data_IF_893063721620
#
_entry.id   IF_893063721620
#
_cell.length_a   1.000
_cell.length_b   1.000
_cell.length_c   1.000
_cell.angle_alpha   90.00
_cell.angle_beta   90.00
_cell.angle_gamma   90.00
#
_symmetry.space_group_name_H-M   'P 1'
#
loop_
_entity.id
_entity.type
_entity.pdbx_description
1 polymer ?
#
# COMPACT_ATOMS: atom_id res chain seq x y z
N UNK A 1 16.76 -6.55 29.39
CA UNK A 1 16.10 -6.68 28.05
C UNK A 1 14.71 -5.88 27.77
N UNK A 2 14.45 -4.93 27.79
CA UNK A 2 13.18 -4.15 27.05
C UNK A 2 12.85 -4.06 25.76
N UNK A 3 11.83 -5.13 26.23
CA UNK A 3 10.74 -5.65 25.04
C UNK A 3 10.47 -4.46 24.28
N UNK A 4 11.05 -4.34 23.22
CA UNK A 4 10.42 -2.93 22.53
C UNK A 4 9.19 -3.22 22.03
N UNK A 5 8.04 -2.68 22.65
CA UNK A 5 6.84 -1.99 23.39
C UNK A 5 6.14 -1.78 21.78
N UNK A 6 5.51 -2.31 21.01
CA UNK A 6 5.08 -1.64 20.07
C UNK A 6 4.62 -0.31 20.27
N UNK A 7 4.18 0.64 19.51
CA UNK A 7 3.61 2.07 19.83
C UNK A 7 2.36 1.86 19.82
N UNK A 8 1.70 2.63 20.69
CA UNK A 8 0.05 2.47 21.03
C UNK A 8 -0.87 2.67 20.11
N UNK A 9 -0.62 3.65 18.95
CA UNK A 9 -1.26 3.72 17.93
C UNK A 9 -1.22 2.78 17.09
N UNK A 10 -0.08 1.76 16.54
CA UNK A 10 0.18 0.51 15.99
C UNK A 10 -0.50 -0.54 16.41
N UNK A 11 -0.63 -0.50 17.92
CA UNK A 11 -1.42 -1.75 18.25
C UNK A 11 -2.58 -1.10 18.10
N UNK A 12 -3.09 0.08 18.59
CA UNK A 12 -4.62 -0.13 18.02
C UNK A 12 -5.08 -0.34 16.50
N UNK A 13 -4.28 0.44 15.72
CA UNK A 13 -4.49 0.34 14.51
C UNK A 13 -4.50 -1.52 13.94
N UNK A 14 -3.95 -2.66 14.43
CA UNK A 14 -3.48 -3.44 14.35
C UNK A 14 -4.69 -4.34 14.78
N UNK A 15 -5.25 -4.11 15.84
CA UNK A 15 -6.31 -4.07 16.81
C UNK A 15 -7.41 -4.30 16.07
N UNK A 16 -7.93 -3.26 15.46
CA UNK A 16 -9.11 -2.52 14.35
C UNK A 16 -8.68 -3.47 13.27
N UNK A 17 -7.80 -3.45 12.62
CA UNK A 17 -7.14 -4.66 11.13
C UNK A 17 -7.87 -6.06 11.58
N UNK A 18 -7.06 -6.48 12.54
CA UNK A 18 -7.90 -7.76 13.06
C UNK A 18 -9.68 -7.84 13.04
N UNK A 19 -9.86 -7.10 14.03
CA UNK A 19 -11.64 -6.90 13.98
C UNK A 19 -11.76 -6.58 12.27
N UNK A 20 -11.47 -5.69 11.86
CA UNK A 20 -12.68 -6.12 10.36
C UNK A 20 -11.93 -7.16 9.89
N UNK A 21 -10.74 -7.84 9.74
CA UNK A 21 -10.58 -9.44 8.75
C UNK A 21 -11.20 -10.29 9.27
N UNK A 22 -11.71 -10.15 10.60
CA UNK A 22 -12.46 -11.61 11.29
C UNK A 22 -14.08 -10.83 10.65
N UNK A 23 -14.53 -9.92 10.47
CA UNK A 23 -15.58 -10.06 9.40
C UNK A 23 -15.76 -10.03 7.58
N UNK A 24 -14.78 -10.63 7.14
CA UNK A 24 -14.15 -10.82 5.98
C UNK A 24 -14.30 -12.20 6.00
N UNK A 25 -14.68 -12.79 5.17
CA UNK A 25 -14.19 -14.36 4.65
C UNK A 25 -12.92 -14.41 3.84
N UNK A 26 -11.50 -15.34 4.45
CA UNK A 26 -10.44 -14.97 3.95
C UNK A 26 -10.52 -15.66 3.08
N UNK A 27 -11.77 -16.76 2.53
CA UNK A 27 -11.97 -17.89 1.15
C UNK A 27 -11.94 -16.68 -0.08
N UNK A 28 -12.26 -15.41 0.02
CA UNK A 28 -13.09 -14.77 -0.96
C UNK A 28 -12.65 -13.46 -1.17
N UNK A 29 -12.77 -12.45 -2.32
CA UNK A 29 -12.36 -11.11 -2.14
C UNK A 29 -11.09 -10.81 -2.33
N UNK A 30 -10.79 -9.61 -2.28
CA UNK A 30 -9.04 -8.66 -2.20
C UNK A 30 -8.47 -10.08 -0.52
N UNK A 31 -9.15 -9.69 0.32
CA UNK A 31 -8.66 -10.49 1.49
C UNK A 31 -7.71 -12.08 1.01
N UNK A 32 -8.56 -12.67 0.87
CA UNK A 32 -8.57 -13.96 -0.35
C UNK A 32 -7.15 -13.93 -0.68
N UNK A 33 -7.34 -13.06 -2.08
CA UNK A 33 -5.80 -12.81 -2.34
C UNK A 33 -5.21 -12.21 -1.75
N UNK A 34 -4.91 -11.50 -1.27
CA UNK A 34 -3.42 -10.71 -0.35
C UNK A 34 -2.89 -12.08 0.40
N UNK A 35 -3.91 -12.76 1.38
CA UNK A 35 -3.32 -14.15 2.14
C UNK A 35 -2.90 -15.19 0.71
N UNK A 36 -3.45 -15.52 0.06
CA UNK A 36 -2.77 -16.20 -1.05
C UNK A 36 -1.39 -15.60 -1.35
N UNK A 37 -1.44 -14.64 -1.54
CA UNK A 37 -0.40 -14.07 -2.27
C UNK A 37 0.68 -14.15 -1.15
N UNK A 38 0.95 -13.49 0.22
CA UNK A 38 1.22 -13.02 1.04
C UNK A 38 0.83 -13.09 2.75
N UNK A 39 1.15 -14.35 3.10
CA UNK A 39 0.37 -14.34 4.28
C UNK A 39 1.45 -14.49 5.50
N UNK A 40 2.57 -14.25 5.05
CA UNK A 40 3.57 -13.30 6.14
C UNK A 40 3.41 -12.30 6.49
N UNK A 41 3.24 -11.44 5.55
CA UNK A 41 3.43 -9.80 5.09
C UNK A 41 1.50 -9.79 6.18
N UNK A 42 0.86 -10.32 5.53
CA UNK A 42 -0.46 -9.89 6.26
C UNK A 42 -0.25 -10.33 8.01
N UNK A 43 0.55 -11.73 8.63
CA UNK A 43 0.48 -11.83 9.84
C UNK A 43 1.22 -10.57 10.47
N UNK A 44 2.46 -9.99 9.64
CA UNK A 44 3.02 -9.05 10.27
C UNK A 44 2.46 -8.30 10.71
N UNK A 45 1.44 -7.62 9.69
CA UNK A 45 0.08 -6.42 9.51
C UNK A 45 -0.99 -6.53 10.58
N UNK A 46 -1.24 -7.77 10.98
CA UNK A 46 -1.65 -8.41 11.92
C UNK A 46 -1.50 -8.11 12.94
N UNK A 47 -0.04 -8.37 13.89
CA UNK A 47 0.61 -8.57 15.13
C UNK A 47 1.27 -7.31 15.43
N UNK A 48 1.34 -5.81 14.65
CA UNK A 48 1.54 -4.89 14.13
C UNK A 48 3.05 -4.63 14.16
N UNK A 49 4.13 -5.87 13.44
CA UNK A 49 5.42 -5.58 12.96
C UNK A 49 5.28 -4.38 12.10
N UNK A 50 4.18 -4.53 10.95
CA UNK A 50 4.47 -3.55 10.09
C UNK A 50 2.93 -3.06 9.99
N UNK A 51 2.95 -1.46 9.34
CA UNK A 51 1.46 -0.87 9.22
C UNK A 51 1.13 -0.92 7.25
N UNK A 52 -0.08 -1.60 7.04
CA UNK A 52 -0.21 -2.22 5.75
C UNK A 52 0.24 -0.48 4.56
N UNK A 53 0.23 -1.04 3.79
CA UNK A 53 0.06 0.14 2.92
C UNK A 53 -1.79 0.42 2.73
N UNK A 54 -1.88 2.06 2.74
CA UNK A 54 -3.03 2.19 2.43
C UNK A 54 -4.09 1.64 0.96
N UNK A 55 -3.28 1.43 0.13
CA UNK A 55 -4.11 0.42 -0.78
C UNK A 55 -4.60 -0.71 -0.26
N UNK A 56 -3.86 -1.53 0.18
CA UNK A 56 -4.57 -2.60 0.82
C UNK A 56 -5.91 -2.85 1.85
N UNK A 57 -5.27 -1.92 2.50
CA UNK A 57 -6.52 -1.31 3.34
C UNK A 57 -7.82 -1.08 2.35
N UNK A 58 -7.55 -0.08 1.60
CA UNK A 58 -8.95 0.47 0.70
C UNK A 58 -9.37 -0.51 0.03
N UNK A 59 -8.81 -1.72 -0.47
CA UNK A 59 -9.23 -3.35 -0.69
C UNK A 59 -9.83 -3.72 0.29
N UNK A 60 -9.91 -4.06 0.87
CA UNK A 60 -9.97 -4.71 2.33
C UNK A 60 -11.49 -4.11 2.45
N UNK A 61 -11.78 -2.84 2.52
CA UNK A 61 -12.93 -1.77 2.65
C UNK A 61 -13.83 -2.22 1.46
N UNK A 62 -13.32 -2.23 0.38
CA UNK A 62 -13.98 -2.86 -0.80
C UNK A 62 -14.69 -4.16 -0.69
N UNK A 63 -14.34 -4.80 0.10
CA UNK A 63 -14.51 -6.43 0.10
C UNK A 63 -16.00 -6.24 1.61
N UNK A 64 -15.66 -5.51 2.40
CA UNK A 64 -16.69 -4.85 3.63
C UNK A 64 -18.02 -4.22 2.63
N UNK A 65 -17.54 -3.67 1.57
CA UNK A 65 -18.46 -3.15 0.63
C UNK A 65 -19.09 -4.36 0.29
N UNK A 66 -18.70 -5.26 -0.17
CA UNK A 66 -19.80 -6.27 -1.01
C UNK A 66 -20.10 -7.41 0.21
N UNK A 67 -19.65 -7.11 1.46
CA UNK A 67 -20.65 -7.91 2.21
C UNK A 67 -21.62 -7.14 2.89
N UNK A 68 -21.36 -6.26 3.45
CA UNK A 68 -22.24 -5.34 4.39
C UNK A 68 -22.76 -3.97 3.98
N UNK A 69 -22.39 -3.75 2.43
CA UNK A 69 -23.23 -2.81 1.72
C UNK A 69 -22.05 -1.22 1.69
N UNK A 70 -22.50 -0.30 1.01
CA UNK A 70 -21.48 0.94 0.74
C UNK A 70 -21.74 1.74 2.18
N UNK A 71 -22.58 2.27 2.83
CA UNK A 71 -22.81 2.63 4.03
C UNK A 71 -21.66 2.32 4.91
N UNK A 72 -22.10 1.08 5.31
CA UNK A 72 -21.17 0.71 6.24
C UNK A 72 -19.57 0.89 6.18
N UNK A 73 -18.88 0.43 4.58
CA UNK A 73 -18.48 0.33 4.54
C UNK A 73 -17.18 2.01 4.36
N UNK A 74 -18.60 2.91 4.39
CA UNK A 74 -18.09 4.72 4.24
C UNK A 74 -17.44 5.20 5.82
N UNK A 75 -18.10 4.09 6.73
CA UNK A 75 -18.19 4.44 8.55
C UNK A 75 -16.76 4.02 8.48
N UNK A 76 -16.38 2.80 7.86
CA UNK A 76 -15.15 2.12 8.68
C UNK A 76 -13.83 2.83 7.87
N UNK A 77 -14.10 3.05 6.71
CA UNK A 77 -13.32 4.24 5.85
C UNK A 77 -13.09 5.54 6.31
N UNK A 78 -13.79 6.17 6.73
CA UNK A 78 -13.27 7.36 7.62
C UNK A 78 -12.13 7.40 9.30
N UNK A 79 -12.94 5.76 10.00
CA UNK A 79 -11.53 5.50 11.20
C UNK A 79 -11.02 4.86 10.47
N UNK A 80 -10.76 3.89 9.82
CA UNK A 80 -9.43 3.39 9.09
C UNK A 80 -8.38 4.25 8.99
N UNK A 81 -8.84 5.57 8.12
CA UNK A 81 -8.04 6.57 8.03
C UNK A 81 -6.96 7.43 9.06
N UNK A 82 -7.95 7.61 9.88
CA UNK A 82 -7.57 8.63 11.30
C UNK A 82 -6.70 7.62 11.76
N UNK A 83 -7.11 5.82 12.33
CA UNK A 83 -6.28 5.26 12.95
C UNK A 83 -5.10 4.30 12.07
N UNK A 84 -5.14 4.36 10.96
CA UNK A 84 -3.92 4.23 9.85
C UNK A 84 -2.69 5.35 9.97
N UNK A 85 -3.33 7.08 9.74
CA UNK A 85 -1.99 7.93 9.99
C UNK A 85 -1.57 7.75 11.07
N UNK A 86 -2.53 8.01 12.19
CA UNK A 86 -1.71 7.52 13.41
C UNK A 86 -0.66 6.76 13.61
N UNK A 87 -1.14 5.22 13.35
CA UNK A 87 -0.17 4.15 13.61
C UNK A 87 1.23 4.96 12.54
N UNK A 88 1.49 4.98 11.52
CA UNK A 88 2.13 5.20 10.67
C UNK A 88 3.39 6.56 10.94
N UNK A 89 2.49 7.48 11.53
CA UNK A 89 3.49 8.24 12.39
C UNK A 89 3.96 7.97 13.09
N UNK A 90 3.64 7.35 14.09
CA UNK A 90 4.42 6.61 15.05
C UNK A 90 5.21 5.43 14.90
N UNK A 91 5.08 4.74 13.79
CA UNK A 91 5.65 3.71 13.26
C UNK A 91 6.78 4.19 12.64
N UNK A 92 7.09 5.21 11.73
CA UNK A 92 8.01 6.24 11.27
C UNK A 92 9.00 7.34 12.40
N UNK A 93 8.36 7.38 13.85
CA UNK A 93 9.17 8.27 14.26
C UNK A 93 9.85 7.04 15.59
N UNK A 94 9.44 5.60 15.53
CA UNK A 94 10.75 4.76 16.15
C UNK A 94 12.09 5.06 16.23
N UNK A 95 12.68 4.34 16.44
CA UNK A 95 14.20 4.70 16.68
C UNK A 95 14.68 3.44 15.08
N UNK A 96 15.55 4.43 14.40
CA UNK A 96 16.13 3.86 13.25
C UNK A 96 15.05 4.13 11.67
N UNK A 97 13.51 4.01 11.69
CA UNK A 97 12.45 4.80 11.09
C UNK A 97 12.65 5.61 10.19
N UNK A 98 13.50 6.06 9.92
CA UNK A 98 14.13 7.14 9.13
C UNK A 98 14.69 6.07 7.64
N UNK A 99 15.58 5.60 9.08
CA UNK A 99 16.93 4.43 7.77
C UNK A 99 15.49 3.23 7.20
N UNK A 100 14.68 2.44 8.08
CA UNK A 100 13.39 1.49 7.41
C UNK A 100 13.14 1.95 6.21
N UNK A 101 12.52 3.72 6.36
CA UNK A 101 11.76 4.47 5.09
C UNK A 101 13.21 4.35 4.11
N UNK A 102 14.20 4.81 4.15
CA UNK A 102 14.96 4.69 3.02
C UNK A 102 15.15 3.17 2.62
N UNK A 103 15.17 2.66 3.37
CA UNK A 103 15.42 1.17 2.57
C UNK A 103 14.02 0.10 2.00
N UNK A 104 12.85 0.91 2.80
CA UNK A 104 11.80 0.14 1.90
C UNK A 104 11.67 1.33 0.35
N UNK A 105 12.02 2.59 0.50
CA UNK A 105 12.24 3.29 -0.78
C UNK A 105 13.25 2.50 -1.47
N UNK A 106 13.96 2.05 -1.25
CA UNK A 106 14.72 1.49 -2.43
C UNK A 106 14.37 -0.04 -3.08
N UNK A 107 14.14 -0.76 -1.73
CA UNK A 107 13.03 -1.91 -2.46
C UNK A 107 11.98 -1.49 -3.46
N UNK A 108 10.72 -0.45 -3.37
CA UNK A 108 9.74 -0.30 -4.23
C UNK A 108 10.47 0.39 -5.42
N UNK A 109 11.99 0.91 -5.18
CA UNK A 109 12.45 1.61 -6.32
C UNK A 109 13.20 0.52 -7.64
N UNK A 110 13.48 -1.03 -7.03
CA UNK A 110 13.87 -1.97 -7.48
C UNK A 110 12.23 -2.37 -8.02
N UNK A 111 11.23 -2.73 -7.54
CA UNK A 111 9.96 -3.28 -7.87
C UNK A 111 9.61 -2.79 -8.95
N UNK A 112 9.56 -1.26 -8.79
CA UNK A 112 9.18 -0.04 -10.08
C UNK A 112 9.71 -0.18 -10.94
N UNK A 113 10.88 -0.37 -10.81
CA UNK A 113 11.80 -1.19 -12.29
C UNK A 113 11.55 -2.41 -12.84
N UNK A 114 11.74 -3.06 -12.16
CA UNK A 114 11.00 -4.32 -12.53
C UNK A 114 9.58 -4.77 -13.41
N UNK A 115 8.75 -3.48 -12.92
CA UNK A 115 7.48 -3.96 -13.68
C UNK A 115 7.84 -2.80 -14.42
N UNK A 116 8.16 -1.79 -14.97
CA UNK A 116 8.40 -1.01 -16.22
C UNK A 116 9.59 -1.65 -16.80
N UNK A 117 9.99 -2.72 -16.98
CA UNK A 117 11.19 -3.51 -17.47
C UNK A 117 10.04 -4.80 -18.30
N UNK A 118 8.85 -5.05 -17.67
CA UNK A 118 8.21 -6.28 -17.63
C UNK A 118 7.26 -5.76 -18.70
N UNK A 119 6.55 -4.80 -18.38
CA UNK A 119 5.76 -3.80 -19.27
C UNK A 119 6.40 -4.00 -20.69
N UNK A 120 7.75 -3.23 -20.96
CA UNK A 120 8.36 -3.34 -22.14
C UNK A 120 8.92 -4.52 -22.78
N UNK A 121 8.83 -5.90 -21.94
CA UNK A 121 8.79 -6.81 -22.82
C UNK A 121 7.81 -7.21 -23.06
N UNK A 122 6.48 -7.03 -22.24
CA UNK A 122 5.04 -7.61 -22.82
C UNK A 122 4.30 -7.15 -24.08
N UNK A 123 4.84 -5.34 -24.02
CA UNK A 123 4.62 -4.80 -24.95
C UNK A 123 5.27 -5.34 -26.23
N UNK A 124 6.52 -6.04 -26.23
CA UNK A 124 7.68 -6.82 -27.34
C UNK A 124 6.49 -7.95 -27.97
N UNK A 125 6.33 -8.66 -26.68
CA UNK A 125 5.56 -9.71 -27.16
C UNK A 125 4.27 -9.86 -28.32
N UNK A 126 3.91 -8.58 -27.79
CA UNK A 126 2.35 -8.58 -28.17
C UNK A 126 2.27 -8.26 -28.91
N UNK A 127 3.19 -7.58 -30.01
CA UNK A 127 3.70 -7.49 -31.43
C UNK A 127 4.00 -8.58 -31.99
N UNK A 128 4.48 -9.36 -31.38
CA UNK A 128 4.91 -10.55 -32.27
C UNK A 128 3.71 -11.40 -31.87
N UNK A 129 3.07 -12.01 -31.10
CA UNK A 129 2.23 -12.85 -30.79
C UNK A 129 1.42 -13.00 -32.07
N UNK A 130 1.50 -14.81 -32.01
CA UNK A 130 1.12 -15.48 -33.44
C UNK A 130 -0.32 -15.70 -33.57
N UNK A 131 -1.06 -15.78 -32.81
CA UNK A 131 -2.46 -16.31 -32.51
C UNK A 131 -3.06 -15.13 -31.69
N UNK A 132 -4.72 -15.25 -32.16
CA UNK A 132 -5.09 -14.20 -30.76
C UNK A 132 -5.70 -14.82 -29.59
N UNK A 133 -5.64 -16.13 -29.15
CA UNK A 133 -5.19 -16.71 -27.50
C UNK A 133 -3.79 -15.98 -27.00
N UNK A 134 -3.00 -16.14 -27.90
CA UNK A 134 -1.34 -15.74 -27.39
C UNK A 134 -1.50 -14.09 -26.72
N UNK A 135 -1.97 -13.50 -27.93
CA UNK A 135 -2.24 -11.64 -28.01
C UNK A 135 -3.29 -11.87 -26.27
N UNK A 136 -4.23 -12.16 -25.95
CA UNK A 136 -5.01 -11.91 -24.84
C UNK A 136 -4.69 -12.63 -23.92
N UNK A 137 -3.86 -13.38 -23.51
CA UNK A 137 -3.13 -13.71 -22.64
C UNK A 137 -1.29 -12.89 -22.16
N UNK A 138 -1.22 -12.41 -22.87
CA UNK A 138 -0.37 -11.26 -23.03
C UNK A 138 -0.43 -10.05 -22.55
N UNK A 139 -1.85 -9.87 -22.99
CA UNK A 139 -2.44 -8.56 -22.94
C UNK A 139 -3.17 -8.74 -21.35
N UNK A 140 -3.80 -9.77 -20.70
CA UNK A 140 -3.73 -9.73 -19.32
C UNK A 140 -2.38 -9.66 -18.22
N UNK A 141 -1.27 -10.37 -18.86
CA UNK A 141 -0.26 -10.27 -18.81
C UNK A 141 0.68 -8.77 -18.09
N UNK A 142 -0.04 -7.59 -19.32
CA UNK A 142 0.67 -6.47 -18.95
C UNK A 142 -0.28 -5.50 -18.62
N UNK A 143 -1.46 -5.72 -18.24
CA UNK A 143 -2.76 -5.52 -17.54
C UNK A 143 -2.49 -5.34 -16.12
N UNK A 144 -1.62 -6.59 -15.85
CA UNK A 144 -1.28 -6.84 -14.17
C UNK A 144 0.19 -5.76 -14.35
N UNK A 145 1.29 -5.93 -14.88
CA UNK A 145 2.76 -5.51 -15.08
C UNK A 145 2.44 -3.34 -14.56
N UNK A 146 0.96 -2.90 -15.69
CA UNK A 146 0.32 -1.91 -15.38
C UNK A 146 0.45 -1.33 -14.14
N UNK A 147 -0.75 -2.90 -13.38
CA UNK A 147 -0.97 -2.18 -12.21
C UNK A 147 0.58 -2.31 -11.19
N UNK A 148 0.78 -3.31 -11.36
CA UNK A 148 2.11 -3.17 -10.06
C UNK A 148 2.98 -2.22 -10.57
N UNK A 149 3.04 -1.51 -11.47
CA UNK A 149 4.03 -0.43 -11.40
C UNK A 149 3.74 0.68 -10.97
N UNK A 150 1.77 1.31 -11.30
CA UNK A 150 1.17 2.10 -10.46
C UNK A 150 1.24 2.10 -9.09
N UNK A 151 1.33 0.88 -8.43
CA UNK A 151 1.52 0.39 -7.08
C UNK A 151 2.59 0.59 -6.46
N UNK A 152 3.65 0.86 -7.25
CA UNK A 152 5.13 0.58 -6.95
C UNK A 152 5.57 2.40 -7.12
N UNK A 153 5.18 2.94 -8.06
CA UNK A 153 4.80 4.20 -7.86
C UNK A 153 4.38 4.91 -6.84
N UNK A 154 3.19 4.56 -6.08
CA UNK A 154 2.38 5.75 -5.34
C UNK A 154 3.08 5.24 -4.46
N UNK A 155 3.40 3.85 -4.28
CA UNK A 155 4.36 3.37 -2.98
C UNK A 155 5.72 4.31 -2.84
N UNK A 156 6.17 4.82 -4.06
CA UNK A 156 7.67 5.48 -3.86
C UNK A 156 7.24 7.12 -3.78
N UNK A 157 6.12 7.30 -4.26
CA UNK A 157 5.87 8.63 -3.87
C UNK A 157 4.90 9.09 -2.63
N UNK A 158 4.35 7.80 -1.51
CA UNK A 158 4.08 7.94 -0.17
C UNK A 158 5.97 7.90 0.81
N UNK A 159 6.49 6.95 0.67
CA UNK A 159 7.27 6.40 1.29
C UNK A 159 8.44 7.99 1.24
N UNK A 160 8.29 8.77 0.09
CA UNK A 160 9.28 10.03 -0.09
C UNK A 160 8.51 11.02 0.89
N UNK A 161 7.30 10.79 0.83
CA UNK A 161 6.54 12.10 1.11
C UNK A 161 6.50 11.96 3.32
N UNK A 162 6.31 10.73 3.83
CA UNK A 162 6.70 10.12 4.81
C UNK A 162 8.37 10.48 5.42
N UNK A 163 9.18 10.05 4.56
CA UNK A 163 10.75 10.99 4.77
C UNK A 163 10.48 12.40 4.90
N UNK A 164 9.84 13.10 4.09
CA UNK A 164 9.89 14.58 4.26
C UNK A 164 9.26 15.05 5.58
N UNK A 165 8.38 13.86 5.76
CA UNK A 165 7.67 14.58 7.22
C UNK A 165 8.47 14.23 8.17
N UNK A 166 9.08 13.06 8.50
CA UNK A 166 9.46 12.35 9.35
C UNK A 166 11.02 13.51 9.52
N UNK A 167 11.60 13.98 8.83
CA UNK A 167 12.61 15.13 8.49
C UNK A 167 12.17 16.24 9.05
N UNK A 168 10.98 16.95 8.60
CA UNK A 168 10.31 18.71 8.74
C UNK A 168 10.28 17.84 10.90
N UNK A 169 9.73 17.31 11.70
CA UNK A 169 9.29 16.78 12.54
C UNK A 169 10.80 16.65 13.31
N UNK A 170 11.74 16.22 12.74
CA UNK A 170 12.89 15.40 13.35
C UNK A 170 13.84 17.73 13.39
N UNK A 171 13.47 18.61 12.74
CA UNK A 171 14.34 19.54 12.65
C UNK A 171 13.02 20.53 13.48
N UNK A 172 11.68 19.91 13.85
CA UNK A 172 10.83 20.99 14.45
C UNK A 172 11.24 20.82 16.14
N UNK A 173 11.67 19.41 16.40
CA UNK A 173 11.94 18.87 17.75
C UNK A 173 13.57 19.56 18.47
N UNK A 174 13.73 19.78 17.11
CA UNK A 174 15.50 20.15 17.19
C UNK A 174 15.26 22.15 17.80
N UNK A 175 14.18 22.31 16.85
CA UNK A 175 13.73 24.20 17.63
C UNK A 175 13.57 24.30 18.75
N UNK A 176 13.01 23.79 19.60
CA UNK A 176 12.85 23.58 21.27
C UNK A 176 14.11 24.08 21.83
N UNK A 177 14.71 24.91 22.06
CA UNK A 177 15.64 25.07 23.02
C UNK A 177 15.06 25.09 24.31
N UNK A 178 15.64 24.45 25.59
CA UNK A 178 15.00 23.79 26.93
C UNK A 178 14.43 25.43 27.51
N UNK A 179 13.35 25.15 28.08
CA UNK A 179 12.40 26.26 29.23
C UNK A 179 13.40 27.54 29.96
N UNK A 180 12.82 28.56 28.45
CA UNK A 180 13.08 29.98 29.39
C UNK A 180 11.82 30.23 30.27
N UNK A 181 12.30 30.17 31.54
CA UNK A 181 11.60 31.16 32.23
C UNK A 181 11.58 32.64 31.86
N UNK A 182 10.08 32.57 31.66
CA UNK A 182 10.15 34.41 31.64
C UNK A 182 8.33 34.48 31.44
N UNK A 183 7.78 35.19 32.14
CA UNK A 183 6.18 35.37 32.66
C UNK A 183 5.98 36.12 31.15
N UNK A 184 4.51 35.73 30.92
CA UNK A 184 3.63 37.16 30.96
C UNK A 184 3.54 37.43 29.39
N UNK A 185 1.75 37.87 29.16
CA UNK A 185 1.35 38.23 27.99
C UNK A 185 0.46 37.83 27.22
N UNK A 186 -1.24 37.67 27.14
CA UNK A 186 -2.33 37.65 26.85
C UNK A 186 -2.31 38.35 24.90
N UNK A 187 -2.85 37.81 24.66
CA UNK A 187 -3.95 37.49 23.14
C UNK A 187 -3.14 38.52 22.09
N UNK A 188 -3.53 38.36 21.24
CA UNK A 188 -4.48 38.58 20.11
C UNK A 188 -4.45 37.83 18.91
N UNK A 189 -5.53 37.49 18.59
CA UNK A 189 -6.54 37.12 17.20
C UNK A 189 -6.04 37.54 15.67
N UNK A 190 -5.70 36.81 14.58
CA UNK A 190 -5.35 37.46 12.94
C UNK A 190 -6.38 35.90 11.91
N UNK A 191 -7.51 36.47 11.67
CA UNK A 191 -8.09 35.80 11.17
C UNK A 191 -7.83 35.97 9.28
N UNK A 192 -7.49 34.92 8.85
CA UNK A 192 -7.65 34.38 6.96
C UNK A 192 -8.54 33.81 6.68
N UNK A 193 -9.33 34.43 5.73
CA UNK A 193 -10.28 33.79 4.32
C UNK A 193 -9.82 33.08 3.45
N UNK A 194 -10.68 31.79 2.68
CA UNK A 194 -9.95 30.34 2.01
C UNK A 194 -10.96 29.96 1.45
N UNK A 195 -11.31 30.78 0.06
CA UNK A 195 -11.95 30.29 -0.61
C UNK A 195 -11.49 29.16 -1.65
N UNK A 196 -12.16 28.36 -2.04
CA UNK A 196 -12.00 26.53 -1.95
C UNK A 196 -12.99 26.39 -3.45
N UNK A 197 -12.73 26.74 -4.57
CA UNK A 197 -13.12 26.41 -5.79
C UNK A 197 -12.41 24.94 -6.21
N UNK A 198 -13.42 23.98 -6.75
CA UNK A 198 -13.44 22.84 -7.07
C UNK A 198 -12.15 22.15 -7.42
N UNK A 199 -11.88 20.83 -7.11
CA UNK A 199 -11.22 20.02 -8.38
C UNK A 199 -12.31 18.28 -8.15
N UNK A 200 -12.69 18.35 -9.71
CA UNK A 200 -13.19 16.78 -9.62
C UNK A 200 -12.42 16.05 -10.08
N UNK A 201 -12.34 15.07 -9.72
CA UNK A 201 -12.08 13.67 -10.66
C UNK A 201 -11.95 13.66 -12.59
N UNK A 202 -10.63 12.97 -12.59
CA UNK A 202 -10.24 12.78 -13.40
C UNK A 202 -9.97 11.60 -13.72
N UNK A 203 -10.72 10.32 -14.26
CA UNK A 203 -10.66 8.83 -14.65
C UNK A 203 -9.61 8.16 -13.65
N UNK A 204 -9.84 6.95 -12.71
CA UNK A 204 -9.90 5.85 -13.01
C UNK A 204 -10.49 4.48 -14.17
N UNK A 205 -9.23 4.49 -14.58
CA UNK A 205 -9.11 2.98 -14.97
C UNK A 205 -9.78 2.00 -13.96
N UNK A 206 -10.40 1.41 -13.90
CA UNK A 206 -11.48 0.87 -12.79
C UNK A 206 -10.77 -0.57 -12.51
N UNK A 207 -10.59 -0.69 -11.13
CA UNK A 207 -10.21 -2.24 -10.60
C UNK A 207 -11.90 -3.07 -10.50
N UNK A 208 -12.99 -2.08 -11.26
CA UNK A 208 -14.16 -3.22 -11.37
C UNK A 208 -14.28 -4.50 -12.11
N UNK A 209 -13.34 -4.34 -13.25
CA UNK A 209 -12.93 -5.54 -14.22
C UNK A 209 -12.54 -6.42 -14.21
N UNK A 210 -11.49 -6.75 -13.16
CA UNK A 210 -11.10 -8.06 -13.02
C UNK A 210 -11.53 -8.29 -11.45
N UNK A 211 -12.32 -9.35 -11.49
CA UNK A 211 -12.93 -10.43 -10.54
C UNK A 211 -12.27 -10.93 -9.63
N UNK A 212 -12.45 -10.74 -8.32
CA UNK A 212 -11.46 -11.08 -7.39
C UNK A 212 -11.71 -12.97 -7.47
N UNK A 213 -12.47 -13.39 -8.53
CA UNK A 213 -12.11 -14.68 -8.72
C UNK A 213 -10.89 -14.94 -9.86
N UNK A 214 -11.05 -14.16 -11.10
CA UNK A 214 -10.25 -13.64 -11.89
C UNK A 214 -8.75 -13.89 -11.59
N UNK A 215 -8.68 -13.05 -10.13
CA UNK A 215 -7.53 -13.04 -9.46
C UNK A 215 -6.83 -14.07 -8.36
N UNK A 216 -7.52 -14.76 -7.92
CA UNK A 216 -7.63 -16.01 -7.38
C UNK A 216 -7.22 -17.06 -8.35
N UNK A 217 -7.32 -16.99 -9.20
CA UNK A 217 -7.26 -18.28 -10.54
C UNK A 217 -6.16 -17.92 -11.24
N UNK A 218 -5.37 -16.71 -11.32
CA UNK A 218 -4.38 -16.03 -11.23
C UNK A 218 -2.76 -16.50 -10.78
N UNK A 219 -3.33 -16.49 -9.26
CA UNK A 219 -2.19 -16.53 -8.19
C UNK A 219 -2.09 -17.73 -8.24
N UNK A 220 -2.63 -19.19 -8.58
CA UNK A 220 -2.44 -20.74 -8.73
C UNK A 220 -1.42 -20.61 -9.72
N UNK A 221 -0.69 -19.90 -10.83
CA UNK A 221 0.20 -20.43 -11.20
C UNK A 221 1.52 -20.10 -10.68
N UNK A 222 2.38 -20.71 -10.54
CA UNK A 222 3.75 -20.57 -10.26
C UNK A 222 4.35 -19.90 -12.10
N UNK A 223 5.67 -19.01 -11.99
CA UNK A 223 6.23 -19.06 -13.11
C UNK A 223 6.91 -20.52 -13.13
N UNK A 224 6.23 -21.22 -14.91
CA UNK A 224 6.39 -22.42 -15.44
C UNK A 224 7.99 -22.31 -15.47
N UNK A 225 8.78 -23.67 -15.09
CA UNK A 225 10.17 -23.30 -15.34
C UNK A 225 10.22 -23.16 -16.84
N UNK A 226 11.38 -22.63 -16.75
CA UNK A 226 12.05 -21.89 -17.97
C UNK A 226 12.93 -23.12 -18.81
N UNK A 227 12.01 -23.91 -19.90
CA UNK A 227 12.28 -25.19 -20.34
C UNK A 227 13.66 -24.67 -20.65
N UNK A 228 14.34 -25.94 -19.89
CA UNK A 228 15.92 -26.40 -20.37
C UNK A 228 15.40 -27.14 -21.69
N UNK A 229 15.72 -26.84 -22.58
CA UNK A 229 15.33 -27.38 -23.95
C UNK A 229 17.44 -28.70 -24.00
N UNK A 230 17.15 -30.05 -24.27
CA UNK A 230 17.32 -30.71 -24.24
C UNK A 230 18.19 -31.20 -25.66
N UNK A 231 18.93 -31.80 -26.01
CA UNK A 231 19.73 -32.73 -26.75
C UNK A 231 20.49 -31.17 -28.30
N UNK A 232 21.80 -31.75 -28.60
CA UNK A 232 22.54 -31.51 -29.46
C UNK A 232 23.45 -33.00 -29.28
N UNK A 233 23.43 -34.02 -30.43
CA UNK A 233 23.64 -35.57 -30.23
C UNK A 233 25.60 -35.08 -31.09
N UNK A 234 26.31 -36.27 -30.74
CA UNK A 234 27.27 -36.67 -31.24
C UNK A 234 27.33 -38.19 -30.87
#
# INVERSE_FOLDING_TARGET
MAVDQLPGEVREFASYLNGLLARLDQGVGWCAVFWQRDPDGMRACLDGWEVPPWDVVEALLHDLAAAYGPRAAGQESDRARVLHAAALAAYDARPGGRDALSDRLDVMLREQRYAAERQSALTRQLTLAASPQEADSVRLDLAWARDDHERASARCTELRRRMDDADRRARGLAAFPGPRTAAGGRADEVVADGSGNGFRLGDTVRMDEVDAAGLAAAARQPPGPAGRSAAHPA
#
